data_IF_315778509404
#
_entry.id   IF_315778509404
#
_cell.length_a   1.000
_cell.length_b   1.000
_cell.length_c   1.000
_cell.angle_alpha   90.00
_cell.angle_beta   90.00
_cell.angle_gamma   90.00
#
_symmetry.space_group_name_H-M   'P 1'
#
loop_
_entity.id
_entity.type
_entity.pdbx_description
1 polymer ?
#
# COMPACT_ATOMS: atom_id res chain seq x y z
N UNK A 1 -24.99 -13.40 -1.22
CA UNK A 1 -23.78 -13.35 -0.23
C UNK A 1 -23.63 -12.35 0.09
N UNK A 2 -23.23 -11.95 1.59
CA UNK A 2 -23.48 -10.57 2.40
C UNK A 2 -21.96 -10.25 2.03
N UNK A 3 -22.28 -8.82 2.07
CA UNK A 3 -21.01 -7.70 2.57
C UNK A 3 -20.65 -6.77 2.87
N UNK A 4 -19.79 -6.62 3.74
CA UNK A 4 -19.17 -5.79 4.80
C UNK A 4 -18.10 -4.77 4.16
N UNK A 5 -18.16 -3.20 4.38
CA UNK A 5 -17.52 -2.66 4.26
C UNK A 5 -17.23 -2.15 5.25
N UNK A 6 -15.89 -2.29 5.93
CA UNK A 6 -15.21 -1.80 7.27
C UNK A 6 -13.99 -0.19 6.99
N UNK A 7 -13.99 1.33 8.03
CA UNK A 7 -13.51 1.79 7.81
C UNK A 7 -12.93 1.76 9.21
N UNK A 8 -12.05 2.26 9.08
CA UNK A 8 -11.11 2.72 10.23
C UNK A 8 -10.32 4.23 10.71
N UNK A 9 -10.57 4.72 11.95
CA UNK A 9 -9.82 5.80 11.86
C UNK A 9 -8.83 5.57 13.18
N UNK A 10 -7.95 5.78 13.16
CA UNK A 10 -6.79 5.87 13.96
C UNK A 10 -5.82 6.43 13.98
N UNK A 11 -5.35 7.25 15.53
CA UNK A 11 -4.54 8.49 15.94
C UNK A 11 -3.09 7.12 16.09
N UNK A 12 -1.84 8.25 15.87
CA UNK A 12 -0.44 7.56 16.47
C UNK A 12 -0.17 7.90 17.95
N UNK A 13 0.15 6.90 18.52
CA UNK A 13 0.67 7.34 19.76
C UNK A 13 1.76 6.39 20.77
N UNK A 14 2.61 6.94 21.35
CA UNK A 14 4.09 6.13 21.92
C UNK A 14 3.33 5.23 23.07
N UNK A 15 3.46 4.11 23.09
CA UNK A 15 3.59 2.97 23.96
C UNK A 15 4.79 2.56 24.77
N UNK A 16 4.56 3.42 25.92
CA UNK A 16 5.46 3.45 26.84
C UNK A 16 6.01 1.65 27.26
N UNK A 17 4.66 0.83 27.07
CA UNK A 17 4.99 -0.40 27.42
C UNK A 17 5.34 -1.40 26.02
N UNK A 18 5.70 -1.28 24.81
CA UNK A 18 5.46 -1.77 23.58
C UNK A 18 7.45 -1.07 23.00
N UNK A 19 7.69 0.12 23.82
CA UNK A 19 8.52 1.24 23.37
C UNK A 19 8.89 1.37 21.65
N UNK A 20 7.32 1.32 21.67
CA UNK A 20 7.16 2.35 20.11
C UNK A 20 5.56 3.46 19.98
N UNK A 21 5.94 3.55 18.38
CA UNK A 21 4.22 4.14 18.24
C UNK A 21 3.57 3.04 17.58
N UNK A 22 2.29 3.39 18.19
CA UNK A 22 1.07 1.96 17.65
C UNK A 22 0.21 3.19 17.27
N UNK A 23 -0.88 2.48 16.04
CA UNK A 23 -1.15 2.92 15.58
C UNK A 23 -2.88 2.82 15.84
N UNK A 24 -3.24 3.43 17.37
CA UNK A 24 -4.50 3.14 17.82
C UNK A 24 -5.65 3.12 17.20
N UNK A 25 -6.52 2.10 17.56
CA UNK A 25 -8.00 2.51 16.37
C UNK A 25 -8.50 3.34 17.36
N UNK A 26 -9.54 4.25 17.02
CA UNK A 26 -10.07 5.20 17.53
C UNK A 26 -11.86 5.53 17.56
N UNK A 27 -12.09 4.69 16.16
CA UNK A 27 -13.46 4.34 15.56
C UNK A 27 -13.58 3.44 14.83
N UNK A 28 -13.95 2.60 14.97
CA UNK A 28 -14.67 1.54 14.07
C UNK A 28 -16.26 2.20 13.33
N UNK A 29 -16.11 2.25 12.14
CA UNK A 29 -17.27 2.43 11.10
C UNK A 29 -17.37 1.25 10.04
N UNK A 30 -18.32 1.08 9.70
CA UNK A 30 -18.77 -0.31 9.00
C UNK A 30 -20.49 -0.36 8.10
N UNK A 31 -20.57 -0.64 7.26
CA UNK A 31 -21.88 -1.17 6.44
C UNK A 31 -22.08 -2.51 5.73
N UNK A 32 -23.10 -2.84 6.12
CA UNK A 32 -23.90 -4.26 5.44
C UNK A 32 -24.23 -3.95 4.39
N UNK A 33 -23.91 -4.76 3.20
CA UNK A 33 -24.26 -4.67 1.88
C UNK A 33 -25.28 -5.91 1.72
N UNK A 34 -26.46 -6.32 0.98
CA UNK A 34 -27.21 -7.20 0.23
C UNK A 34 -26.32 -7.72 -0.77
N UNK A 35 -26.93 -8.74 -1.42
CA UNK A 35 -26.44 -8.90 -2.46
C UNK A 35 -26.46 -8.27 -4.02
N UNK A 36 -27.56 -7.35 -3.76
CA UNK A 36 -27.48 -6.04 -4.24
C UNK A 36 -27.02 -5.00 -4.52
N UNK A 37 -26.08 -4.76 -3.58
CA UNK A 37 -25.32 -3.62 -2.50
C UNK A 37 -26.14 -2.57 -2.19
N UNK A 38 -27.39 -2.85 -1.78
CA UNK A 38 -27.85 -1.66 -0.84
C UNK A 38 -27.66 -1.82 0.70
N UNK A 39 -27.62 -1.17 1.27
CA UNK A 39 -27.55 -0.79 2.51
C UNK A 39 -28.33 -1.48 3.49
N UNK A 40 -27.89 -2.70 4.55
CA UNK A 40 -29.36 -3.21 5.19
C UNK A 40 -28.78 -2.82 6.08
N UNK A 41 -27.69 -2.42 6.82
CA UNK A 41 -27.17 -1.87 8.14
C UNK A 41 -25.93 -1.08 8.26
N UNK A 42 -25.78 -0.19 9.07
CA UNK A 42 -24.97 0.86 9.86
C UNK A 42 -24.00 0.00 10.99
N UNK A 43 -22.83 0.27 10.94
CA UNK A 43 -22.08 0.08 12.42
C UNK A 43 -20.88 1.19 13.00
N UNK A 44 -21.06 2.09 13.87
CA UNK A 44 -20.45 3.08 14.59
C UNK A 44 -20.29 2.98 15.74
N UNK A 45 -18.86 3.04 16.46
CA UNK A 45 -18.49 3.05 17.76
C UNK A 45 -16.92 3.65 17.97
N UNK A 46 -17.17 4.70 18.16
CA UNK A 46 -15.52 5.53 19.13
C UNK A 46 -15.32 4.62 19.91
N UNK A 47 -13.85 4.46 20.07
CA UNK A 47 -13.24 4.00 20.70
C UNK A 47 -11.82 4.76 21.79
N UNK A 48 -11.84 4.13 22.83
CA UNK A 48 -11.66 5.08 23.67
C UNK A 48 -9.89 4.10 23.83
N UNK A 49 -9.22 5.66 23.80
CA UNK A 49 -7.44 4.98 23.88
C UNK A 49 -7.22 4.53 25.06
N UNK A 50 -6.03 3.44 24.45
CA UNK A 50 -5.31 2.99 25.95
C UNK A 50 -4.26 2.88 25.84
N UNK A 51 -3.48 3.72 25.20
CA UNK A 51 -2.16 4.26 24.97
C UNK A 51 -2.40 6.01 25.53
N UNK A 52 -2.82 7.05 24.61
CA UNK A 52 -2.99 8.18 24.96
C UNK A 52 -4.26 8.87 26.07
N UNK A 53 -4.29 10.15 26.43
CA UNK A 53 -4.63 10.76 27.24
C UNK A 53 -5.76 11.89 26.63
N UNK A 54 -4.84 12.33 24.99
CA UNK A 54 -4.75 12.84 23.88
C UNK A 54 -5.65 12.87 22.76
N UNK A 55 -5.88 12.85 21.61
CA UNK A 55 -5.94 12.34 20.87
C UNK A 55 -4.85 13.86 19.98
N UNK A 56 -4.46 13.44 18.52
CA UNK A 56 -3.26 14.94 17.70
C UNK A 56 -4.59 15.68 17.32
N UNK A 57 -3.56 16.81 17.37
CA UNK A 57 -4.90 18.24 16.79
C UNK A 57 -5.31 17.77 15.33
N UNK A 58 -3.79 17.01 14.59
CA UNK A 58 -4.29 16.63 13.15
C UNK A 58 -5.08 15.74 12.47
N UNK A 59 -5.82 14.40 13.62
CA UNK A 59 -6.69 13.84 14.06
C UNK A 59 -7.88 14.05 13.99
N UNK A 60 -7.92 15.44 15.27
CA UNK A 60 -9.29 15.86 15.55
C UNK A 60 -9.74 16.79 14.25
N UNK A 61 -8.92 17.53 13.90
CA UNK A 61 -9.46 18.23 12.58
C UNK A 61 -10.14 17.52 11.31
N UNK A 62 -9.29 16.22 10.94
CA UNK A 62 -9.68 15.27 9.68
C UNK A 62 -10.77 14.61 10.44
N UNK A 63 -10.62 14.06 11.54
CA UNK A 63 -12.03 13.10 11.81
C UNK A 63 -13.41 13.36 12.63
N UNK A 64 -13.24 14.77 12.86
CA UNK A 64 -14.07 15.48 14.11
C UNK A 64 -14.34 14.23 15.58
N UNK A 65 -12.82 13.67 15.83
CA UNK A 65 -13.16 12.91 16.58
C UNK A 65 -12.22 13.82 18.09
N UNK A 66 -12.72 14.68 19.10
CA UNK A 66 -12.00 15.22 19.85
C UNK A 66 -11.55 14.61 20.99
N UNK A 67 -10.52 15.13 21.80
CA UNK A 67 -10.34 13.93 22.86
C UNK A 67 -11.12 13.79 23.91
N UNK A 68 -12.16 15.02 24.17
CA UNK A 68 -13.94 14.34 24.80
C UNK A 68 -14.26 13.27 24.54
N UNK A 69 -14.24 13.49 22.70
CA UNK A 69 -15.31 12.35 22.75
C UNK A 69 -14.60 10.85 22.61
N UNK A 70 -13.41 11.00 21.99
CA UNK A 70 -12.44 9.79 22.27
C UNK A 70 -12.32 9.07 23.80
N UNK A 71 -12.61 10.17 24.62
CA UNK A 71 -12.54 9.62 26.25
C UNK A 71 -13.77 9.31 26.46
N UNK A 72 -14.95 9.69 26.02
CA UNK A 72 -16.20 8.99 26.01
C UNK A 72 -16.69 8.07 25.27
N UNK A 73 -15.53 7.34 24.28
CA UNK A 73 -15.90 6.33 24.14
C UNK A 73 -15.46 4.71 25.01
N UNK A 74 -16.08 3.34 23.85
CA UNK A 74 -15.60 2.35 24.41
C UNK A 74 -14.69 1.66 25.05
N UNK A 75 -13.89 1.15 25.47
CA UNK A 75 -12.88 0.26 25.68
C UNK A 75 -12.57 -0.74 23.83
N UNK A 76 -11.31 -0.43 23.77
CA UNK A 76 -11.02 -1.39 22.40
C UNK A 76 -11.56 -3.18 22.34
N UNK A 77 -11.52 -3.31 23.25
CA UNK A 77 -12.02 -4.85 24.15
C UNK A 77 -13.69 -5.14 23.24
N UNK A 78 -14.38 -4.29 24.05
CA UNK A 78 -15.70 -3.71 23.58
C UNK A 78 -15.86 -3.80 22.63
N UNK A 79 -15.37 -2.60 21.46
CA UNK A 79 -15.67 -2.38 20.61
C UNK A 79 -15.52 -3.46 19.71
N UNK A 80 -14.67 -4.21 19.82
CA UNK A 80 -14.45 -5.48 18.83
C UNK A 80 -15.44 -6.54 19.34
N UNK A 81 -16.27 -6.88 20.53
CA UNK A 81 -16.97 -7.62 20.53
C UNK A 81 -18.20 -7.30 20.49
N UNK A 82 -18.24 -6.01 20.31
CA UNK A 82 -19.83 -5.40 19.54
C UNK A 82 -19.88 -5.47 18.04
N UNK A 83 -18.56 -4.99 17.30
CA UNK A 83 -18.31 -5.62 15.86
C UNK A 83 -18.51 -6.98 15.36
N UNK A 84 -18.17 -8.02 16.13
CA UNK A 84 -17.95 -9.38 16.08
C UNK A 84 -19.06 -9.72 16.37
N UNK A 85 -20.13 -9.41 17.10
CA UNK A 85 -21.97 -9.49 17.36
C UNK A 85 -22.35 -9.11 16.25
N UNK A 86 -22.33 -7.68 15.67
CA UNK A 86 -22.57 -7.13 14.14
C UNK A 86 -22.68 -7.63 13.15
N UNK A 87 -21.06 -8.11 13.11
CA UNK A 87 -20.78 -8.86 11.56
C UNK A 87 -21.32 -9.95 11.18
N UNK A 88 -21.01 -10.57 9.98
CA UNK A 88 -21.49 -11.78 9.58
C UNK A 88 -20.33 -12.70 9.42
N UNK A 89 -19.73 -13.70 10.00
CA UNK A 89 -18.69 -14.18 9.67
C UNK A 89 -18.39 -15.06 7.99
N UNK A 90 -19.95 -14.88 7.26
CA UNK A 90 -19.74 -15.60 6.38
C UNK A 90 -19.69 -14.54 5.02
N UNK A 91 -19.60 -12.84 5.72
CA UNK A 91 -19.51 -11.82 4.94
C UNK A 91 -18.23 -12.12 3.86
N UNK A 92 -17.66 -11.06 2.96
CA UNK A 92 -16.48 -10.63 2.33
C UNK A 92 -16.58 -9.35 3.03
N UNK A 93 -15.57 -9.04 4.13
CA UNK A 93 -15.39 -7.90 4.63
C UNK A 93 -14.31 -6.97 3.66
N UNK A 94 -14.17 -5.58 3.24
CA UNK A 94 -13.79 -5.02 2.35
C UNK A 94 -13.55 -3.67 2.91
N UNK A 95 -12.17 -2.86 2.76
CA UNK A 95 -12.03 -1.99 2.77
C UNK A 95 -11.04 -0.87 2.00
N UNK A 96 -11.02 0.05 2.19
CA UNK A 96 -10.72 1.29 1.30
C UNK A 96 -8.69 0.81 0.45
N UNK A 97 -8.21 0.43 1.47
CA UNK A 97 -6.99 -0.65 1.30
C UNK A 97 -6.88 -1.14 2.34
N UNK A 98 -5.44 -1.99 1.89
CA UNK A 98 -4.95 -3.01 2.86
C UNK A 98 -4.00 -2.17 4.52
N UNK A 99 -4.51 -0.86 4.54
CA UNK A 99 -4.20 0.11 5.95
C UNK A 99 -4.75 -0.86 7.18
N UNK A 100 -6.63 -0.59 6.85
CA UNK A 100 -6.72 -1.04 7.88
C UNK A 100 -6.91 -2.57 8.75
N UNK A 101 -6.38 -3.68 7.82
CA UNK A 101 -5.57 -5.03 8.13
C UNK A 101 -4.67 -4.60 8.63
N UNK A 102 -3.54 -3.87 8.55
CA UNK A 102 -2.59 -3.46 9.46
C UNK A 102 -2.79 -2.88 10.50
N UNK A 103 -3.61 -1.76 10.82
CA UNK A 103 -3.90 -1.48 12.19
C UNK A 103 -4.68 -2.34 12.91
N UNK A 104 -5.49 -3.34 12.62
CA UNK A 104 -6.16 -4.44 13.39
C UNK A 104 -5.16 -4.96 13.79
N UNK A 105 -4.30 -5.92 12.55
CA UNK A 105 -3.68 -6.88 13.36
C UNK A 105 -2.56 -5.88 14.41
N UNK A 106 -2.03 -4.91 14.32
CA UNK A 106 -1.64 -4.11 15.20
C UNK A 106 -2.18 -4.41 16.63
N UNK A 107 -3.23 -3.33 16.85
CA UNK A 107 -3.60 -3.49 17.82
C UNK A 107 -4.54 -4.78 18.34
N UNK A 108 -5.19 -5.66 17.46
CA UNK A 108 -4.73 -7.01 18.00
C UNK A 108 -3.60 -7.56 18.56
N UNK A 109 -2.56 -7.59 18.66
CA UNK A 109 -1.01 -7.83 18.96
C UNK A 109 -0.36 -7.11 20.13
N UNK A 110 -0.65 -5.80 20.01
CA UNK A 110 -0.75 -4.51 20.92
C UNK A 110 -1.66 -4.36 22.38
N UNK A 111 -2.93 -4.52 21.98
CA UNK A 111 -4.04 -3.44 23.08
C UNK A 111 -5.13 -4.46 23.37
N UNK A 112 -5.36 -5.59 22.30
CA UNK A 112 -6.46 -6.29 23.08
C UNK A 112 -5.77 -7.58 24.05
N UNK A 113 -6.91 -7.79 24.85
CA UNK A 113 -7.08 -8.44 25.58
C UNK A 113 -7.25 -10.18 25.72
N UNK A 114 -7.00 -11.16 25.93
CA UNK A 114 -7.71 -12.39 26.19
C UNK A 114 -8.23 -13.10 24.92
N UNK A 115 -7.05 -13.00 23.74
CA UNK A 115 -7.08 -13.19 22.49
C UNK A 115 -8.30 -12.95 21.59
N UNK A 116 -8.59 -11.84 22.15
CA UNK A 116 -9.32 -11.53 20.90
C UNK A 116 -8.88 -10.88 19.43
N UNK A 117 -9.58 -11.23 18.81
CA UNK A 117 -9.86 -10.72 17.20
C UNK A 117 -10.70 -10.30 16.36
N UNK A 118 -10.82 -9.08 15.60
CA UNK A 118 -11.66 -9.18 14.63
C UNK A 118 -12.08 -10.33 13.80
N UNK A 119 -13.41 -10.94 13.76
CA UNK A 119 -14.10 -11.72 12.79
C UNK A 119 -14.41 -11.59 11.46
N UNK A 120 -13.14 -11.16 10.69
CA UNK A 120 -12.74 -11.66 9.12
C UNK A 120 -12.28 -12.41 8.41
N UNK A 121 -13.27 -13.00 7.93
CA UNK A 121 -13.32 -15.07 6.96
C UNK A 121 -12.79 -14.55 5.80
N UNK A 122 -13.92 -13.70 5.17
CA UNK A 122 -12.98 -13.15 3.46
C UNK A 122 -13.19 -11.98 3.28
N UNK A 123 -11.73 -11.51 2.50
CA UNK A 123 -11.39 -10.04 2.49
C UNK A 123 -11.07 -10.12 1.60
N UNK A 124 -11.56 -8.46 1.10
CA UNK A 124 -11.06 -8.23 -0.77
C UNK A 124 -10.45 -6.62 -0.51
N UNK A 125 -9.66 -5.88 -1.15
CA UNK A 125 -8.95 -4.62 -1.09
C UNK A 125 -9.71 -3.89 -2.11
N UNK A 126 -10.88 -3.41 -2.03
CA UNK A 126 -11.77 -2.22 -2.77
C UNK A 126 -11.17 -1.45 -3.70
N UNK A 127 -9.84 -0.44 -2.74
CA UNK A 127 -9.13 0.02 -3.42
C UNK A 127 -8.69 -0.54 -5.06
N UNK A 128 -7.87 -1.63 -5.10
CA UNK A 128 -7.36 -2.15 -6.03
C UNK A 128 -8.22 -2.77 -6.95
N UNK A 129 -9.45 -3.06 -6.12
CA UNK A 129 -10.44 -3.85 -7.54
C UNK A 129 -11.27 -2.36 -8.18
N UNK A 130 -11.03 -1.49 -7.25
CA UNK A 130 -11.77 0.01 -8.57
C UNK A 130 -10.73 0.62 -9.05
N UNK A 131 -9.60 0.64 -8.69
CA UNK A 131 -8.84 0.58 -9.44
C UNK A 131 -8.20 0.21 -10.74
N UNK A 132 -8.37 -1.18 -10.54
CA UNK A 132 -8.67 -2.28 -11.53
C UNK A 132 -9.58 -1.58 -12.69
N UNK A 133 -10.84 -1.54 -11.93
CA UNK A 133 -11.88 -1.06 -12.87
C UNK A 133 -11.85 0.17 -13.85
N UNK A 134 -11.12 0.63 -13.67
CA UNK A 134 -10.58 2.68 -13.92
C UNK A 134 -9.37 1.98 -14.58
N UNK A 135 -8.67 1.36 -14.59
CA UNK A 135 -7.68 1.01 -15.45
C UNK A 135 -7.92 0.47 -16.55
N UNK A 136 -9.36 -0.59 -17.03
CA UNK A 136 -10.02 -0.93 -17.53
C UNK A 136 -10.50 0.26 -18.46
N UNK A 137 -11.12 1.40 -18.45
CA UNK A 137 -11.58 2.27 -18.24
C UNK A 137 -10.48 3.42 -18.84
N UNK A 138 -9.59 2.90 -18.89
CA UNK A 138 -8.37 4.28 -19.62
C UNK A 138 -7.28 5.16 -18.50
N UNK A 139 -7.98 4.44 -17.22
CA UNK A 139 -6.91 5.12 -15.93
C UNK A 139 -5.70 4.83 -15.70
N UNK A 140 -4.75 5.88 -16.30
CA UNK A 140 -3.41 5.79 -16.28
C UNK A 140 -2.55 5.82 -15.01
N UNK A 141 -2.74 6.54 -14.06
CA UNK A 141 -2.00 6.50 -12.68
C UNK A 141 -1.11 5.50 -12.06
N UNK A 142 0.16 5.18 -11.82
CA UNK A 142 0.17 3.99 -11.10
C UNK A 142 0.02 3.74 -9.55
N UNK A 143 0.19 5.18 -8.77
CA UNK A 143 -0.33 5.37 -7.66
C UNK A 143 -1.16 4.88 -7.09
N UNK A 144 -1.42 4.76 -5.91
CA UNK A 144 -2.95 4.45 -5.13
C UNK A 144 -3.62 5.78 -5.24
N UNK A 145 -5.36 5.73 -5.94
CA UNK A 145 -6.20 6.53 -6.02
C UNK A 145 -6.65 6.69 -4.40
N UNK A 146 -7.15 7.61 -4.33
CA UNK A 146 -7.83 8.46 -2.90
C UNK A 146 -9.26 8.00 -3.00
N UNK A 147 -10.06 7.51 -2.10
CA UNK A 147 -11.66 7.41 -2.10
C UNK A 147 -12.04 8.85 -2.83
N UNK A 148 -11.81 9.81 -2.36
CA UNK A 148 -12.10 10.72 -3.44
C UNK A 148 -11.95 11.18 -5.04
N UNK A 149 -10.91 10.89 -4.76
CA UNK A 149 -10.19 10.88 -6.86
C UNK A 149 -11.16 10.02 -7.19
N UNK A 150 -11.38 8.26 -6.37
CA UNK A 150 -12.07 7.29 -7.10
C UNK A 150 -13.86 7.84 -7.37
N UNK A 151 -14.47 8.83 -6.37
CA UNK A 151 -15.64 8.95 -6.40
C UNK A 151 -15.77 10.16 -7.46
N UNK A 152 -14.81 10.65 -7.71
CA UNK A 152 -14.92 11.79 -8.62
C UNK A 152 -14.90 11.60 -9.91
N UNK A 153 -14.19 10.50 -10.39
CA UNK A 153 -13.81 9.58 -11.50
C UNK A 153 -15.10 9.15 -11.93
N UNK A 154 -15.68 8.62 -10.82
CA UNK A 154 -16.67 7.96 -11.03
C UNK A 154 -18.20 7.98 -10.75
N UNK A 155 -17.95 9.89 -10.89
CA UNK A 155 -19.33 10.59 -10.27
C UNK A 155 -20.34 10.14 -9.51
N UNK A 156 -19.34 9.38 -8.33
CA UNK A 156 -20.50 9.26 -7.13
C UNK A 156 -20.24 10.66 -6.29
N UNK A 157 -21.31 11.57 -6.21
CA UNK A 157 -21.76 12.87 -5.07
C UNK A 157 -21.28 12.51 -4.08
N UNK A 158 -20.23 13.38 -3.58
CA UNK A 158 -19.76 12.86 -1.88
C UNK A 158 -20.35 14.35 -0.73
N UNK A 159 -21.19 15.20 -1.14
CA UNK A 159 -21.17 16.65 -0.45
C UNK A 159 -22.54 16.08 0.59
N UNK A 160 -22.83 14.83 0.28
CA UNK A 160 -23.82 14.79 1.89
C UNK A 160 -23.18 13.79 2.51
N UNK A 161 -21.75 13.32 2.53
CA UNK A 161 -21.08 12.87 3.49
C UNK A 161 -19.86 13.83 4.52
N UNK A 162 -20.09 13.48 5.34
CA UNK A 162 -18.79 14.08 6.13
C UNK A 162 -17.54 12.85 5.82
N UNK A 163 -16.66 13.16 4.77
CA UNK A 163 -15.87 12.16 4.63
C UNK A 163 -14.72 12.68 5.59
N UNK A 164 -14.07 11.53 5.67
CA UNK A 164 -13.09 11.08 7.39
C UNK A 164 -13.63 11.08 8.55
N UNK A 165 -15.17 10.35 7.89
CA UNK A 165 -15.60 9.16 8.90
C UNK A 165 -15.59 8.19 9.11
N UNK A 166 -15.29 7.20 9.39
CA UNK A 166 -15.31 5.73 9.41
C UNK A 166 -16.48 5.39 8.51
N UNK A 167 -17.43 5.14 9.13
CA UNK A 167 -19.03 5.25 8.95
C UNK A 167 -19.17 6.00 7.43
N UNK A 168 -18.92 7.37 7.02
CA UNK A 168 -19.29 8.27 5.88
C UNK A 168 -18.33 7.68 4.47
N UNK A 169 -17.09 7.06 4.79
CA UNK A 169 -15.91 6.67 4.02
C UNK A 169 -16.90 5.12 3.70
N UNK A 170 -16.87 4.64 4.55
CA UNK A 170 -17.57 2.92 4.04
C UNK A 170 -18.85 3.40 3.15
N UNK A 171 -19.64 4.04 2.89
CA UNK A 171 -20.83 4.88 2.86
C UNK A 171 -20.48 5.07 1.39
N UNK A 172 -19.52 5.96 0.90
CA UNK A 172 -18.96 6.00 -0.56
C UNK A 172 -18.35 5.05 -0.71
N UNK A 173 -17.53 4.03 -0.11
CA UNK A 173 -17.10 3.11 -0.96
C UNK A 173 -18.51 2.24 -1.21
N UNK A 174 -19.25 2.29 -0.65
CA UNK A 174 -20.46 1.21 -1.48
C UNK A 174 -20.90 1.83 -2.76
N UNK A 175 -21.44 2.80 -2.68
CA UNK A 175 -21.80 3.39 -3.77
C UNK A 175 -20.53 3.36 -4.94
N UNK A 176 -19.21 3.65 -4.75
CA UNK A 176 -18.38 3.20 -5.82
C UNK A 176 -18.42 1.84 -6.42
N UNK A 177 -18.33 0.74 -5.40
CA UNK A 177 -18.43 -0.46 -5.72
C UNK A 177 -19.93 -0.96 -6.57
N UNK A 178 -21.60 -0.44 -6.14
CA UNK A 178 -22.48 -0.64 -6.96
C UNK A 178 -21.90 -0.14 -8.05
N UNK A 179 -21.33 0.93 -8.55
CA UNK A 179 -20.92 1.83 -10.05
C UNK A 179 -19.99 1.00 -10.84
N UNK A 180 -19.43 0.02 -10.11
CA UNK A 180 -18.17 -0.40 -11.26
C UNK A 180 -18.20 -2.46 -10.60
N UNK A 181 -19.01 -2.72 -10.07
CA UNK A 181 -18.86 -4.16 -9.96
C UNK A 181 -18.90 -4.88 -10.81
N UNK A 182 -18.00 -6.00 -10.97
CA UNK A 182 -18.28 -6.87 -11.78
C UNK A 182 -17.82 -8.74 -11.20
N UNK A 183 -18.69 -9.28 -11.45
CA UNK A 183 -18.65 -10.80 -10.37
C UNK A 183 -17.11 -11.19 -10.35
N UNK A 184 -16.79 -11.47 -12.29
CA UNK A 184 -15.80 -12.52 -12.25
C UNK A 184 -14.41 -11.43 -11.26
N UNK A 185 -13.83 -10.46 -11.77
CA UNK A 185 -13.01 -9.75 -10.81
C UNK A 185 -13.12 -9.42 -9.42
N UNK A 186 -14.04 -9.40 -9.40
CA UNK A 186 -14.61 -8.94 -7.85
C UNK A 186 -13.93 -10.51 -6.83
N UNK A 187 -14.53 -11.65 -7.62
CA UNK A 187 -14.81 -12.94 -7.00
C UNK A 187 -13.11 -13.38 -7.13
N UNK A 188 -12.42 -13.37 -8.29
CA UNK A 188 -10.71 -13.44 -8.33
C UNK A 188 -9.83 -12.95 -7.42
N UNK A 189 -10.51 -11.42 -6.79
CA UNK A 189 -9.27 -10.67 -5.85
C UNK A 189 -10.05 -11.19 -4.14
N UNK A 190 -11.31 -11.81 -4.03
CA UNK A 190 -11.45 -12.34 -2.95
C UNK A 190 -10.15 -13.40 -2.00
N UNK A 191 -10.00 -12.94 -1.03
CA UNK A 191 -9.08 -13.58 -0.14
C UNK A 191 -9.34 -14.70 0.91
N UNK A 192 -8.79 -15.72 1.55
CA UNK A 192 -9.78 -16.24 2.73
C UNK A 192 -8.17 -15.27 3.70
N UNK A 193 -9.35 -15.09 4.92
CA UNK A 193 -7.76 -14.09 6.37
C UNK A 193 -7.37 -15.77 7.31
N UNK A 194 -7.83 -16.93 6.89
CA UNK A 194 -7.97 -17.92 7.99
C UNK A 194 -6.72 -18.96 7.02
N UNK A 195 -6.81 -18.39 5.88
CA UNK A 195 -4.70 -18.79 5.03
C UNK A 195 -3.83 -18.21 5.88
N UNK A 196 -2.52 -19.17 6.28
CA UNK A 196 -1.60 -18.91 7.66
C UNK A 196 -0.89 -18.03 6.44
N UNK A 197 -0.89 -18.26 5.28
CA UNK A 197 -0.20 -17.12 3.96
C UNK A 197 -0.47 -15.30 4.00
N UNK A 198 -1.71 -15.65 4.53
CA UNK A 198 -2.62 -14.07 3.82
C UNK A 198 -1.72 -12.98 5.16
N UNK A 199 -1.71 -13.09 6.37
CA UNK A 199 -1.29 -11.91 7.06
C UNK A 199 0.36 -12.44 7.00
N UNK A 200 1.00 -13.14 6.42
CA UNK A 200 2.15 -13.26 6.22
C UNK A 200 2.49 -11.92 5.09
N UNK A 201 2.08 -12.77 3.99
CA UNK A 201 1.76 -12.11 2.59
C UNK A 201 1.49 -10.63 2.87
N UNK A 202 0.86 -10.34 3.53
CA UNK A 202 0.19 -8.97 4.13
C UNK A 202 1.22 -7.96 4.73
N UNK A 203 1.90 -8.45 5.14
CA UNK A 203 3.02 -7.73 6.18
C UNK A 203 4.26 -7.67 5.44
N UNK A 204 4.18 -8.62 4.22
CA UNK A 204 5.78 -8.68 3.68
C UNK A 204 5.95 -7.04 3.23
N UNK A 205 7.14 -6.73 3.40
CA UNK A 205 7.50 -5.45 2.95
C UNK A 205 8.82 -5.95 1.99
N UNK A 206 8.10 -5.77 0.31
CA UNK A 206 8.88 -5.43 -0.69
C UNK A 206 10.06 -5.36 -0.99
N UNK A 207 11.44 -5.53 -0.87
CA UNK A 207 12.98 -4.99 -0.71
C UNK A 207 13.64 -5.42 -1.92
N UNK A 208 14.50 -4.64 -2.32
CA UNK A 208 15.06 -4.23 -3.27
C UNK A 208 16.49 -5.10 -2.68
N UNK A 209 17.38 -6.08 -3.85
CA UNK A 209 18.53 -7.31 -3.33
C UNK A 209 19.59 -6.53 -3.96
N UNK A 210 20.65 -6.18 -2.84
CA UNK A 210 21.51 -5.38 -3.21
C UNK A 210 23.15 -5.95 -3.13
N UNK A 211 22.87 -7.69 -3.48
CA UNK A 211 24.13 -8.16 -3.10
C UNK A 211 23.94 -9.42 -4.72
N UNK A 212 24.78 -9.43 -5.60
CA UNK A 212 24.76 -9.47 -6.78
C UNK A 212 25.00 -11.71 -6.67
N UNK A 213 25.37 -11.71 -5.61
CA UNK A 213 25.64 -12.93 -5.41
C UNK A 213 24.38 -13.87 -4.44
N UNK A 214 23.35 -12.98 -4.38
CA UNK A 214 22.64 -13.66 -3.17
C UNK A 214 21.97 -14.64 -4.28
N UNK A 215 22.02 -15.90 -4.00
CA UNK A 215 20.85 -17.18 -4.36
C UNK A 215 19.84 -16.75 -4.81
N UNK A 216 18.51 -15.79 -4.18
CA UNK A 216 17.46 -15.34 -5.09
C UNK A 216 17.63 -14.32 -6.29
N UNK A 217 19.08 -14.37 -6.91
CA UNK A 217 18.97 -13.88 -8.17
C UNK A 217 19.27 -15.12 -9.16
N UNK A 218 18.78 -14.86 -10.27
CA UNK A 218 18.47 -15.97 -11.12
C UNK A 218 19.52 -15.18 -12.48
N UNK A 219 20.75 -15.90 -12.27
CA UNK A 219 22.08 -15.06 -12.94
C UNK A 219 21.68 -15.25 -14.95
N UNK A 220 20.68 -15.59 -15.36
CA UNK A 220 20.86 -15.77 -16.62
C UNK A 220 19.74 -14.05 -16.65
N UNK A 221 19.37 -13.50 -15.64
CA UNK A 221 19.03 -12.08 -15.83
C UNK A 221 19.98 -11.33 -16.26
N UNK A 222 21.18 -11.38 -15.78
CA UNK A 222 22.67 -10.45 -15.93
C UNK A 222 23.08 -10.81 -17.18
N UNK A 223 22.66 -11.86 -17.78
CA UNK A 223 23.10 -11.66 -19.43
C UNK A 223 22.48 -10.69 -20.52
N UNK A 224 23.29 -10.20 -21.19
CA UNK A 224 22.91 -8.97 -22.12
C UNK A 224 23.41 -9.63 -23.61
N UNK A 225 21.94 -9.55 -24.67
CA UNK A 225 22.12 -9.35 -26.50
C UNK A 225 22.21 -7.91 -27.05
N UNK A 226 23.05 -8.56 -27.71
CA UNK A 226 23.47 -6.68 -28.42
C UNK A 226 21.71 -6.33 -29.23
N UNK A 227 21.35 -5.43 -29.03
CA UNK A 227 19.88 -4.85 -29.30
C UNK A 227 20.08 -4.82 -31.17
N UNK A 228 21.15 -4.83 -31.76
CA UNK A 228 21.65 -4.46 -32.97
C UNK A 228 21.55 -5.71 -34.10
N UNK A 229 21.95 -6.80 -33.84
CA UNK A 229 22.62 -8.08 -34.31
C UNK A 229 22.11 -9.61 -33.45
N UNK A 230 21.53 -9.13 -32.00
CA UNK A 230 20.92 -10.12 -31.30
C UNK A 230 22.33 -11.42 -30.45
N UNK A 231 23.03 -10.80 -30.99
CA UNK A 231 24.63 -11.59 -30.74
C UNK A 231 24.36 -11.68 -28.93
N UNK A 232 25.47 -12.00 -28.19
CA UNK A 232 25.61 -12.66 -26.64
C UNK A 232 26.71 -11.05 -26.24
N UNK A 233 26.76 -10.41 -25.07
CA UNK A 233 27.53 -9.73 -25.37
C UNK A 233 28.34 -9.95 -24.39
N UNK A 234 29.89 -9.75 -24.08
CA UNK A 234 30.75 -9.67 -23.12
C UNK A 234 30.73 -8.27 -21.83
N UNK A 235 30.31 -8.55 -20.71
CA UNK A 235 30.81 -7.81 -20.12
C UNK A 235 32.42 -7.36 -19.36
N UNK A 236 32.57 -6.04 -19.69
CA UNK A 236 33.69 -5.55 -19.36
C UNK A 236 34.03 -4.69 -18.19
N UNK A 237 33.33 -4.84 -17.50
CA UNK A 237 33.20 -4.37 -15.84
C UNK A 237 32.64 -4.95 -15.03
N UNK A 238 32.99 -5.27 -13.52
CA UNK A 238 32.23 -5.51 -12.31
C UNK A 238 31.07 -5.02 -12.46
N UNK A 239 29.98 -5.99 -12.03
CA UNK A 239 28.86 -4.89 -11.41
C UNK A 239 29.23 -3.83 -10.19
N UNK A 240 28.15 -2.39 -10.28
CA UNK A 240 28.15 -1.78 -9.18
C UNK A 240 26.85 -1.54 -9.24
N UNK A 241 26.37 -1.67 -7.43
CA UNK A 241 25.39 -1.25 -6.84
C UNK A 241 25.04 0.47 -6.96
N UNK A 242 23.73 0.70 -6.61
CA UNK A 242 23.81 2.13 -7.34
C UNK A 242 22.22 2.68 -7.67
N UNK A 243 21.86 3.21 -6.46
CA UNK A 243 20.06 3.82 -6.90
C UNK A 243 19.34 2.71 -7.16
N UNK A 244 19.54 1.12 -6.43
CA UNK A 244 18.88 0.34 -6.84
C UNK A 244 18.84 -0.63 -8.00
N UNK A 245 20.13 -0.31 -8.51
CA UNK A 245 20.32 -0.86 -9.82
C UNK A 245 21.72 -1.39 -9.64
N UNK A 246 22.09 -3.08 -9.89
CA UNK A 246 23.20 -3.53 -10.75
C UNK A 246 23.48 -2.82 -11.94
N UNK A 247 24.86 -2.12 -12.25
CA UNK A 247 25.10 -1.47 -13.56
C UNK A 247 26.55 -2.29 -14.04
N UNK A 248 26.73 -2.98 -15.27
CA UNK A 248 27.94 -2.81 -16.11
C UNK A 248 27.95 -2.60 -17.32
N UNK A 249 29.37 -2.65 -17.47
CA UNK A 249 29.59 -2.31 -19.36
C UNK A 249 29.34 -3.37 -19.79
N UNK A 250 28.89 -2.93 -21.22
CA UNK A 250 29.41 -4.69 -22.32
C UNK A 250 29.59 -4.21 -23.65
N UNK A 251 29.94 -5.06 -24.31
CA UNK A 251 30.72 -4.93 -25.67
C UNK A 251 30.06 -6.25 -26.47
N UNK A 252 29.31 -5.99 -27.15
CA UNK A 252 29.19 -6.86 -29.01
C UNK A 252 30.17 -6.99 -29.56
N UNK A 253 30.54 -8.38 -28.89
CA UNK A 253 31.60 -8.97 -29.99
C UNK A 253 31.50 -9.16 -31.69
N UNK A 254 30.05 -8.77 -32.11
CA UNK A 254 30.22 -9.04 -33.79
C UNK A 254 30.74 -7.28 -33.74
N UNK A 255 29.29 -6.45 -33.46
CA UNK A 255 29.26 -4.96 -33.68
C UNK A 255 30.20 -3.68 -33.23
N UNK A 256 31.20 -4.71 -32.01
CA UNK A 256 31.70 -3.77 -31.48
C UNK A 256 31.39 -2.38 -30.64
N UNK A 257 29.36 -2.52 -30.61
CA UNK A 257 28.85 -1.62 -29.68
C UNK A 257 29.15 -1.48 -27.97
N UNK A 258 29.19 -0.29 -27.38
CA UNK A 258 28.98 -0.84 -26.13
C UNK A 258 27.72 -0.07 -25.43
N UNK A 259 27.63 -0.47 -24.24
CA UNK A 259 26.18 -0.08 -23.77
C UNK A 259 26.47 -0.38 -22.22
N UNK A 260 25.74 0.15 -21.20
CA UNK A 260 25.75 -0.13 -19.88
C UNK A 260 24.46 -1.14 -19.99
N UNK A 261 24.78 -2.33 -19.49
CA UNK A 261 23.65 -3.42 -18.74
C UNK A 261 23.26 -3.19 -17.21
N UNK A 262 21.77 -2.82 -16.84
CA UNK A 262 21.27 -2.43 -15.72
C UNK A 262 20.39 -3.20 -15.26
N UNK A 263 20.35 -3.84 -14.44
CA UNK A 263 19.49 -4.74 -13.54
C UNK A 263 18.98 -4.42 -12.28
N UNK A 264 17.91 -4.45 -11.91
CA UNK A 264 17.14 -4.63 -10.43
C UNK A 264 16.55 -5.43 -10.16
N UNK A 265 16.78 -6.38 -8.72
CA UNK A 265 15.67 -7.23 -8.29
C UNK A 265 15.36 -6.99 -7.33
N UNK A 266 13.93 -7.26 -7.24
CA UNK A 266 13.04 -6.79 -5.71
C UNK A 266 12.25 -7.97 -5.71
N UNK A 267 12.90 -8.57 -3.98
CA UNK A 267 12.37 -9.71 -3.54
C UNK A 267 10.78 -8.82 -3.42
N UNK A 268 9.93 -9.74 -3.66
CA UNK A 268 8.22 -9.82 -3.40
C UNK A 268 8.02 -11.01 -2.65
N UNK A 269 7.33 -11.18 -1.80
CA UNK A 269 6.76 -12.64 -0.73
C UNK A 269 6.77 -13.69 -1.78
N UNK A 270 6.04 -13.86 -3.21
CA UNK A 270 6.17 -15.03 -3.75
C UNK A 270 7.85 -15.08 -4.71
N UNK A 271 7.97 -13.78 -5.06
CA UNK A 271 9.08 -13.91 -6.49
C UNK A 271 10.02 -12.93 -6.55
N UNK A 272 10.66 -13.12 -7.22
CA UNK A 272 11.99 -11.84 -7.78
C UNK A 272 11.27 -11.10 -9.12
N UNK A 273 10.66 -9.76 -8.53
CA UNK A 273 10.69 -8.93 -10.20
C UNK A 273 12.00 -8.67 -10.18
N UNK A 274 12.06 -8.81 -11.47
CA UNK A 274 13.59 -7.96 -12.30
C UNK A 274 13.30 -7.36 -13.28
N UNK A 275 14.05 -6.06 -13.34
CA UNK A 275 13.81 -4.89 -14.21
C UNK A 275 15.26 -4.84 -14.85
N UNK A 276 15.11 -4.76 -16.48
CA UNK A 276 16.24 -4.52 -17.52
C UNK A 276 16.45 -3.69 -18.52
N UNK A 277 17.24 -2.96 -18.13
CA UNK A 277 17.80 -1.63 -18.55
C UNK A 277 18.66 -1.80 -19.85
N UNK A 278 18.94 -0.94 -21.34
CA UNK A 278 20.40 -0.95 -21.71
C UNK A 278 20.13 0.68 -22.18
N UNK A 279 21.41 1.03 -21.71
CA UNK A 279 21.80 2.69 -21.51
C UNK A 279 22.98 2.86 -22.65
N UNK A 280 22.88 4.01 -23.19
CA UNK A 280 24.49 4.23 -23.49
C UNK A 280 25.11 4.71 -22.77
N UNK A 281 26.33 4.48 -23.06
CA UNK A 281 27.46 5.58 -22.50
C UNK A 281 27.83 6.59 -23.06
N UNK A 282 27.09 7.63 -22.25
CA UNK A 282 27.83 9.09 -22.32
C UNK A 282 28.81 9.19 -22.08
N UNK A 283 29.27 9.90 -23.00
CA UNK A 283 30.92 10.50 -22.45
C UNK A 283 31.05 11.18 -21.46
N UNK A 284 32.40 11.13 -20.93
CA UNK A 284 32.66 12.02 -20.24
C UNK A 284 32.69 13.09 -20.31
N UNK A 285 31.67 14.10 -20.07
CA UNK A 285 31.96 16.04 -19.59
C UNK A 285 33.54 15.93 -19.15
N UNK A 286 34.50 16.72 -20.10
CA UNK A 286 35.14 16.99 -19.40
C UNK A 286 35.08 18.27 -18.45
N UNK A 287 35.41 18.55 -17.02
CA UNK A 287 35.25 19.42 -16.29
C UNK A 287 36.38 20.20 -17.09
N UNK A 288 35.21 21.45 -17.85
CA UNK A 288 35.90 23.18 -17.92
C UNK A 288 37.10 22.93 -16.26
N UNK A 289 37.98 23.72 -16.37
CA UNK A 289 38.55 24.10 -15.24
C UNK A 289 38.38 25.78 -15.82
N UNK A 290 37.80 26.58 -14.56
CA UNK A 290 37.86 27.40 -14.47
C UNK A 290 38.97 28.15 -14.35
N UNK A 291 40.01 28.91 -15.42
CA UNK A 291 40.45 29.26 -14.88
C UNK A 291 40.25 30.95 -14.78
N UNK A 292 41.24 30.48 -12.92
CA UNK A 292 41.13 31.84 -12.47
C UNK A 292 41.99 33.38 -13.12
N UNK A 293 40.36 34.05 -13.30
CA UNK A 293 41.19 35.74 -13.90
C UNK A 293 42.22 35.70 -12.80
N UNK A 294 42.82 36.87 -12.54
CA UNK A 294 43.64 37.66 -11.77
C UNK A 294 43.00 38.57 -11.26
N UNK A 295 43.02 38.97 -9.81
CA UNK A 295 42.13 39.90 -9.27
C UNK A 295 42.92 40.49 -9.80
N UNK A 296 42.36 42.23 -10.42
CA UNK A 296 43.36 43.30 -9.96
C UNK A 296 43.67 44.25 -8.79
N UNK A 297 44.67 44.38 -8.73
CA UNK A 297 45.51 45.16 -7.64
C UNK A 297 45.08 46.45 -7.97
N UNK A 298 44.34 46.80 -6.45
CA UNK A 298 44.42 48.44 -6.95
C UNK A 298 45.37 49.23 -5.91
N UNK A 299 45.71 50.10 -6.07
CA UNK A 299 46.32 51.19 -5.97
C UNK A 299 45.74 52.15 -5.47
#
# INVERSE_FOLDING_TARGET
MRYIILDLEWDSAYSVKHKRFINQILQIGAVKLNESFDITDTFEVTVKSAISKRVTGRFAELTGITTEKMLAGVPLDEAVDRFNEWTDKNAVTMTWSDSDLYSIKENEESLLSGGRTFKIGKYLDLQKFIQGELRLNGYTDKNQISLAAAAEKLGVETDSFDLHTARDDSLVCSALLKKCYDEERFSALIRNTADPEFYKRLRFKPYPISDINSELIDKSALEFHCRACGADCKRLSAWRYRNRWFTAKFECPKCKKRFLGRVAFRKTYDDVKVRRRVCEIKPKQEKKNDEMQPVPETV
#
